data_IF_275567842253
#
_entry.id   IF_275567842253
#
_cell.length_a   1.000
_cell.length_b   1.000
_cell.length_c   1.000
_cell.angle_alpha   90.00
_cell.angle_beta   90.00
_cell.angle_gamma   90.00
#
_symmetry.space_group_name_H-M   'P 1'
#
loop_
_entity.id
_entity.type
_entity.pdbx_description
1 polymer ?
#
# COMPACT_ATOMS: atom_id res chain seq x y z
N UNK A 1 9.11 15.56 15.42
CA UNK A 1 8.31 14.68 16.34
C UNK A 1 8.55 14.66 17.43
N UNK A 2 7.42 14.61 18.34
CA UNK A 2 7.53 14.97 20.01
C UNK A 2 7.48 13.81 20.79
N UNK A 3 8.51 12.60 20.20
CA UNK A 3 7.98 10.85 20.70
C UNK A 3 8.19 11.01 21.79
N UNK A 4 9.31 11.31 22.65
CA UNK A 4 9.85 10.99 24.05
C UNK A 4 8.58 11.61 25.04
N UNK A 5 7.84 12.61 24.65
CA UNK A 5 6.87 12.96 25.35
C UNK A 5 5.68 12.34 25.11
N UNK A 6 5.31 12.18 23.60
CA UNK A 6 4.27 10.96 23.38
C UNK A 6 4.14 9.55 24.44
N UNK A 7 5.39 8.91 23.99
CA UNK A 7 6.03 7.84 25.22
C UNK A 7 5.52 7.94 26.84
N UNK A 8 6.32 9.12 27.25
CA UNK A 8 6.02 9.32 28.58
C UNK A 8 4.27 9.52 28.99
N UNK A 9 3.97 10.26 28.41
CA UNK A 9 2.13 10.48 28.60
C UNK A 9 1.47 8.74 27.84
N UNK A 10 2.04 8.12 26.84
CA UNK A 10 0.91 7.13 27.23
C UNK A 10 1.31 5.84 28.18
N UNK A 11 2.82 5.91 28.55
CA UNK A 11 3.42 5.35 29.90
C UNK A 11 2.45 5.77 31.01
N UNK A 12 1.59 6.16 31.53
CA UNK A 12 1.20 6.85 32.54
C UNK A 12 -0.31 6.65 32.68
N UNK A 13 -0.95 6.20 31.64
CA UNK A 13 -2.65 6.00 31.63
C UNK A 13 -2.87 4.35 31.42
N UNK A 14 -3.91 3.53 31.81
CA UNK A 14 -4.54 2.57 31.66
C UNK A 14 -4.32 2.06 30.47
N UNK A 15 -3.99 1.17 29.70
CA UNK A 15 -3.79 1.14 28.37
C UNK A 15 -5.22 0.39 27.72
N UNK A 16 -5.69 0.02 29.13
CA UNK A 16 -7.49 -0.47 28.35
C UNK A 16 -8.38 0.53 27.54
N UNK A 17 -8.18 1.70 27.73
CA UNK A 17 -8.88 3.55 27.19
C UNK A 17 -8.16 3.49 25.80
N UNK A 18 -9.24 3.07 24.99
CA UNK A 18 -8.90 3.05 23.56
C UNK A 18 -9.03 4.56 23.03
N UNK A 19 -9.84 5.15 23.85
CA UNK A 19 -10.22 6.26 23.45
C UNK A 19 -9.59 7.67 23.93
N UNK A 20 -9.27 7.15 25.38
CA UNK A 20 -8.03 7.88 25.84
C UNK A 20 -6.81 8.33 25.16
N UNK A 21 -6.52 7.01 24.72
CA UNK A 21 -5.25 6.17 23.67
C UNK A 21 -5.28 7.30 22.43
N UNK A 22 -6.44 7.36 21.73
CA UNK A 22 -6.82 8.00 20.69
C UNK A 22 -6.41 9.60 20.83
N UNK A 23 -6.86 10.02 21.39
CA UNK A 23 -6.82 11.48 22.16
C UNK A 23 -4.92 11.90 22.45
N UNK A 24 -4.83 11.16 23.00
CA UNK A 24 -3.25 11.58 23.58
C UNK A 24 -2.56 10.95 22.10
N UNK A 25 -2.45 11.04 21.00
CA UNK A 25 -1.90 10.58 19.59
C UNK A 25 -2.47 11.57 19.28
N UNK A 26 -3.43 12.12 19.10
CA UNK A 26 -3.91 13.13 18.48
C UNK A 26 -3.74 14.13 18.64
N UNK A 27 -3.17 14.62 20.12
CA UNK A 27 -2.31 15.78 20.42
C UNK A 27 -1.21 16.05 19.81
N UNK A 28 -0.49 14.80 19.75
CA UNK A 28 0.73 14.92 19.03
C UNK A 28 0.80 14.73 17.55
N UNK A 29 0.10 14.69 16.61
CA UNK A 29 -0.40 14.14 15.48
C UNK A 29 0.10 15.31 14.69
N UNK A 30 0.94 15.74 13.93
CA UNK A 30 1.34 16.80 12.70
C UNK A 30 0.89 16.17 11.44
N UNK A 31 0.13 17.38 11.09
CA UNK A 31 -0.71 17.69 10.15
C UNK A 31 0.80 17.73 9.25
N UNK A 32 0.83 16.20 7.99
CA UNK A 32 1.96 16.74 7.27
C UNK A 32 1.01 18.31 6.02
N UNK A 33 2.11 18.95 5.49
CA UNK A 33 2.42 19.23 4.42
C UNK A 33 2.11 18.39 2.87
N UNK A 34 0.69 18.55 2.74
CA UNK A 34 0.76 17.67 1.62
C UNK A 34 0.88 18.45 -0.28
N UNK A 35 2.24 17.82 -0.35
CA UNK A 35 2.87 18.42 -1.78
C UNK A 35 2.27 17.80 -3.36
N UNK A 36 2.26 18.68 -3.89
CA UNK A 36 1.57 18.77 -5.41
C UNK A 36 1.98 17.37 -5.63
N UNK A 37 2.98 16.83 -5.01
CA UNK A 37 3.90 15.19 -6.01
C UNK A 37 3.54 14.15 -4.86
N UNK A 38 2.13 14.55 -3.99
CA UNK A 38 2.07 13.55 -2.89
C UNK A 38 1.02 11.83 -3.50
N UNK A 39 1.32 10.72 -3.55
CA UNK A 39 0.49 10.11 -3.62
C UNK A 39 -1.32 10.45 -3.59
N UNK A 40 -1.53 11.05 -2.94
CA UNK A 40 -2.69 11.91 -2.10
C UNK A 40 -3.62 12.46 -3.74
N UNK A 41 -2.87 13.05 -4.45
CA UNK A 41 -3.19 14.30 -5.77
C UNK A 41 -3.37 13.27 -6.53
N UNK A 42 -1.93 11.84 -6.88
CA UNK A 42 -2.05 10.86 -7.66
C UNK A 42 -2.84 9.75 -7.58
N UNK A 43 -4.29 9.91 -6.61
CA UNK A 43 -4.65 8.65 -6.15
C UNK A 43 -5.79 8.35 -7.44
N UNK A 44 -6.75 9.22 -8.16
CA UNK A 44 -7.31 9.09 -8.87
C UNK A 44 -6.61 8.42 -10.05
N UNK A 45 -5.55 8.18 -10.31
CA UNK A 45 -4.86 7.75 -11.06
C UNK A 45 -4.37 6.42 -11.54
N UNK A 46 -4.10 6.24 -9.71
CA UNK A 46 -3.53 5.01 -9.50
C UNK A 46 -4.93 3.85 -9.09
N UNK A 47 -5.59 4.45 -8.87
CA UNK A 47 -7.23 3.91 -9.36
C UNK A 47 -7.41 3.30 -10.40
N UNK A 48 -7.41 4.52 -11.08
CA UNK A 48 -7.81 4.31 -12.96
C UNK A 48 -7.08 2.85 -13.13
N UNK A 49 -5.33 2.87 -13.03
CA UNK A 49 -4.75 2.09 -13.53
C UNK A 49 -4.63 0.50 -12.69
N UNK A 50 -4.22 0.39 -11.52
CA UNK A 50 -4.66 -0.45 -10.85
C UNK A 50 -6.10 -1.25 -10.45
N UNK A 51 -7.09 -0.69 -11.29
CA UNK A 51 -8.15 -0.89 -11.09
C UNK A 51 -8.56 -2.50 -12.20
N UNK A 52 -7.99 -2.46 -12.97
CA UNK A 52 -7.05 -3.37 -13.86
C UNK A 52 -7.39 -4.58 -13.27
N UNK A 53 -7.82 -6.17 -14.18
CA UNK A 53 -7.97 -7.36 -13.73
C UNK A 53 -6.48 -8.36 -13.59
N UNK A 54 -5.63 -7.83 -14.50
CA UNK A 54 -4.35 -8.14 -14.67
C UNK A 54 -3.07 -7.34 -14.69
N UNK A 55 -1.63 -8.08 -14.52
CA UNK A 55 -0.83 -7.25 -14.39
C UNK A 55 -0.37 -6.69 -16.14
N UNK A 56 -0.67 -7.32 -16.69
CA UNK A 56 -0.55 -7.37 -18.41
C UNK A 56 -1.44 -5.90 -18.58
N UNK A 57 -2.74 -6.22 -17.92
CA UNK A 57 -3.64 -5.13 -18.46
C UNK A 57 -3.30 -3.80 -17.58
N UNK A 58 -2.60 -4.15 -16.14
CA UNK A 58 -2.04 -2.64 -15.81
C UNK A 58 -0.79 -1.95 -16.38
N UNK A 59 -0.33 -3.05 -16.97
CA UNK A 59 1.02 -2.76 -17.98
C UNK A 59 0.78 -2.11 -18.96
N UNK A 60 -0.54 -2.51 -19.41
CA UNK A 60 -0.59 -2.17 -20.76
C UNK A 60 -1.35 -0.78 -21.36
N UNK A 61 -2.50 -0.87 -19.62
CA UNK A 61 -3.13 0.55 -19.92
C UNK A 61 -1.83 1.73 -19.81
N UNK A 62 -0.89 1.81 -18.65
CA UNK A 62 0.30 2.23 -18.58
C UNK A 62 1.13 2.63 -19.30
N UNK A 63 1.34 2.03 -20.23
CA UNK A 63 2.10 1.95 -21.63
C UNK A 63 1.42 2.97 -22.21
N UNK A 64 0.23 2.35 -22.46
CA UNK A 64 -0.80 3.73 -23.60
C UNK A 64 -0.88 5.07 -23.44
N UNK A 65 -0.81 5.15 -21.62
CA UNK A 65 -1.50 6.74 -21.37
C UNK A 65 0.25 7.26 -21.67
N UNK A 66 1.49 6.55 -21.52
CA UNK A 66 2.98 6.79 -21.47
C UNK A 66 3.19 7.71 -22.71
N UNK A 67 2.88 6.36 -23.76
CA UNK A 67 2.54 7.11 -25.51
C UNK A 67 2.08 8.47 -25.78
N UNK A 68 0.87 8.23 -25.06
CA UNK A 68 0.41 9.73 -25.53
C UNK A 68 0.62 11.18 -24.35
N UNK A 69 1.18 11.17 -23.33
CA UNK A 69 1.57 11.57 -22.09
C UNK A 69 2.78 11.66 -22.17
N UNK A 70 3.84 12.81 -21.56
CA UNK A 70 5.13 12.67 -21.12
C UNK A 70 5.18 13.04 -19.75
N UNK A 71 4.80 11.29 -19.10
CA UNK A 71 4.50 11.93 -17.45
C UNK A 71 5.54 10.51 -16.56
N UNK A 72 6.69 11.63 -15.97
CA UNK A 72 7.88 10.85 -15.40
C UNK A 72 7.24 10.06 -14.10
N UNK A 73 5.96 10.09 -13.30
CA UNK A 73 5.53 9.21 -12.75
C UNK A 73 5.16 7.95 -13.31
N UNK A 74 4.28 8.05 -14.37
CA UNK A 74 4.27 6.69 -15.36
C UNK A 74 5.31 5.91 -16.09
N UNK A 75 6.48 6.69 -16.40
CA UNK A 75 7.41 6.29 -17.11
C UNK A 75 8.18 5.79 -15.59
N UNK A 76 8.18 6.00 -14.51
CA UNK A 76 8.95 5.45 -12.93
C UNK A 76 8.31 4.38 -12.98
N UNK A 77 6.89 4.25 -12.79
CA UNK A 77 5.90 3.25 -12.53
C UNK A 77 6.46 2.15 -13.40
N UNK A 78 6.46 1.96 -14.64
CA UNK A 78 6.34 0.82 -15.48
C UNK A 78 7.68 0.69 -15.61
N UNK A 79 8.83 1.21 -15.02
CA UNK A 79 10.24 0.75 -14.82
C UNK A 79 10.21 0.06 -13.37
N UNK A 80 9.25 0.48 -12.69
CA UNK A 80 9.79 -0.52 -11.44
C UNK A 80 8.62 -1.53 -11.34
N UNK A 81 7.51 -2.03 -11.83
CA UNK A 81 6.95 -3.07 -12.40
C UNK A 81 7.73 -3.82 -13.38
N UNK A 82 8.30 -3.50 -14.04
CA UNK A 82 8.77 -4.65 -15.61
C UNK A 82 10.39 -4.70 -14.44
N UNK A 83 10.90 -4.01 -13.33
CA UNK A 83 12.00 -4.77 -12.65
C UNK A 83 11.99 -5.60 -11.89
N UNK A 84 10.21 -6.04 -11.57
CA UNK A 84 9.93 -7.18 -10.42
C UNK A 84 9.79 -8.29 -11.37
N UNK A 85 9.89 -9.46 -10.23
CA UNK A 85 9.09 -10.42 -10.67
C UNK A 85 7.85 -10.71 -11.15
N UNK A 86 7.48 -11.33 -12.50
CA UNK A 86 6.26 -11.30 -13.44
C UNK A 86 5.43 -12.40 -12.33
N UNK A 87 6.12 -13.16 -12.09
CA UNK A 87 5.46 -14.10 -10.88
C UNK A 87 4.71 -13.76 -9.77
N UNK A 88 5.91 -12.96 -8.99
CA UNK A 88 5.72 -12.17 -8.14
C UNK A 88 4.49 -10.98 -8.00
N UNK A 89 4.54 -10.27 -9.18
CA UNK A 89 3.49 -9.22 -9.34
C UNK A 89 2.13 -9.98 -9.46
N UNK A 90 1.57 -10.68 -9.87
CA UNK A 90 0.82 -11.86 -10.22
C UNK A 90 0.63 -12.38 -8.92
N UNK A 91 1.34 -12.76 -8.71
CA UNK A 91 0.57 -13.32 -6.94
C UNK A 91 0.28 -12.38 -5.94
N UNK A 92 1.43 -11.06 -6.22
CA UNK A 92 1.04 -9.81 -5.02
C UNK A 92 -0.56 -9.39 -5.31
N UNK A 93 -1.05 -9.34 -6.53
CA UNK A 93 -2.15 -8.85 -7.36
C UNK A 93 -3.16 -9.31 -7.18
N UNK A 94 -3.31 -10.82 -6.74
CA UNK A 94 -4.19 -11.84 -6.67
C UNK A 94 -4.35 -11.81 -4.88
N UNK A 95 -3.50 -11.98 -4.33
CA UNK A 95 -3.49 -11.72 -2.93
C UNK A 95 -4.08 -10.48 -2.07
N UNK A 96 -3.60 -9.68 -2.78
CA UNK A 96 -4.37 -8.53 -2.48
C UNK A 96 -6.35 -7.84 -2.72
N UNK A 97 -6.13 -8.58 -3.67
CA UNK A 97 -7.78 -8.74 -4.14
C UNK A 97 -8.55 -9.92 -3.93
N UNK A 98 -8.28 -11.35 -3.22
CA UNK A 98 -8.35 -12.23 -2.60
C UNK A 98 -8.87 -11.63 -0.83
N UNK A 99 -7.60 -11.13 -0.93
CA UNK A 99 -7.57 -10.68 1.04
C UNK A 99 -8.65 -9.43 0.84
N UNK A 100 -9.38 -8.51 -0.02
CA UNK A 100 -10.39 -7.21 0.63
C UNK A 100 -11.85 -8.64 0.80
N UNK A 101 -11.80 -9.53 0.48
CA UNK A 101 -13.03 -10.77 0.79
C UNK A 101 -13.09 -11.75 1.54
N UNK A 102 -11.30 -11.33 2.58
CA UNK A 102 -11.27 -12.55 3.64
C UNK A 102 -11.33 -11.75 4.89
N UNK A 103 -10.91 -12.81 5.96
CA UNK A 103 -10.79 -12.54 7.27
C UNK A 103 -9.02 -12.08 7.44
N UNK A 104 -8.32 -11.76 8.26
CA UNK A 104 -7.57 -11.50 8.66
C UNK A 104 -6.67 -12.76 8.92
N UNK A 105 -7.41 -14.00 9.36
CA UNK A 105 -7.09 -15.39 9.75
C UNK A 105 -7.12 -16.14 8.59
N UNK A 106 -7.91 -16.10 7.61
CA UNK A 106 -8.16 -16.70 6.54
C UNK A 106 -6.87 -16.22 4.91
N UNK A 107 -6.40 -14.85 5.76
CA UNK A 107 -5.52 -14.23 4.85
C UNK A 107 -3.85 -14.72 5.48
N UNK A 108 -3.49 -14.87 6.17
CA UNK A 108 -2.41 -15.43 6.75
C UNK A 108 -1.96 -16.95 6.51
N UNK A 109 -3.45 -17.43 6.57
CA UNK A 109 -3.13 -19.34 6.45
C UNK A 109 -3.13 -19.20 5.07
N UNK A 110 -3.48 -18.50 3.79
CA UNK A 110 -3.52 -18.51 2.34
C UNK A 110 -1.66 -17.77 2.20
N UNK A 111 -0.99 -17.03 2.85
CA UNK A 111 -0.01 -16.44 2.97
C UNK A 111 0.92 -17.22 2.96
N UNK A 112 0.80 -18.01 4.10
CA UNK A 112 1.93 -18.89 4.72
C UNK A 112 1.91 -20.66 3.67
N UNK A 113 1.11 -20.53 2.77
CA UNK A 113 0.89 -21.97 2.53
C UNK A 113 1.75 -21.44 1.29
N UNK A 114 1.45 -19.95 0.57
CA UNK A 114 1.77 -19.63 -0.65
C UNK A 114 3.42 -19.66 -0.26
N UNK A 115 4.12 -19.08 0.23
CA UNK A 115 5.54 -18.77 0.97
C UNK A 115 6.08 -20.37 0.67
N UNK A 116 5.64 -20.96 1.55
CA UNK A 116 6.03 -22.54 1.29
C UNK A 116 6.04 -22.89 -0.04
N UNK A 117 5.31 -22.72 -0.76
CA UNK A 117 5.06 -23.14 -2.50
C UNK A 117 6.44 -22.25 -3.02
N UNK A 118 7.03 -21.16 -2.75
CA UNK A 118 7.69 -20.47 -3.29
C UNK A 118 8.64 -20.43 -2.64
N UNK A 119 9.14 -20.47 -1.67
CA UNK A 119 10.13 -21.65 -1.38
C UNK A 119 11.10 -22.81 -2.01
N UNK A 120 9.89 -23.37 -2.10
CA UNK A 120 10.20 -24.91 -3.02
C UNK A 120 10.51 -24.96 -4.45
N UNK A 121 10.25 -23.48 -5.47
CA UNK A 121 10.77 -23.52 -6.17
C UNK A 121 12.51 -22.99 -6.53
#
# INVERSE_FOLDING_TARGET
VRLPLLEKELCRIVLTDSANISKIIDRYAEQPAVNEKSSFHQLERINKFFSCKTVEEILSSLETEAATKNDNWISSTIQSLKKASPTNLKISLRLIRDGRLQGIDQCLVREYRLIFHVIKE
#
